data_IF_483130026979
#
_entry.id   IF_483130026979
#
_cell.length_a   1.000
_cell.length_b   1.000
_cell.length_c   1.000
_cell.angle_alpha   90.00
_cell.angle_beta   90.00
_cell.angle_gamma   90.00
#
_symmetry.space_group_name_H-M   'P 1'
#
loop_
_entity.id
_entity.type
_entity.pdbx_description
1 polymer ?
#
# COMPACT_ATOMS: atom_id res chain seq x y z
N UNK A 1 24.70 64.35 39.04
CA UNK A 1 23.22 64.15 38.52
C UNK A 1 22.90 63.28 38.28
N UNK A 2 22.14 62.33 39.56
CA UNK A 2 20.54 62.29 39.30
C UNK A 2 19.57 62.01 37.90
N UNK A 3 18.71 60.84 38.35
CA UNK A 3 17.83 60.35 37.75
C UNK A 3 17.92 58.94 36.94
N UNK A 4 17.14 58.00 37.01
CA UNK A 4 16.17 57.99 37.76
C UNK A 4 15.66 56.29 37.58
N UNK A 5 14.97 55.61 38.78
CA UNK A 5 14.60 53.88 38.94
C UNK A 5 13.25 54.15 37.56
N UNK A 6 12.52 52.46 37.56
CA UNK A 6 12.19 51.35 38.44
C UNK A 6 12.15 50.15 37.32
N UNK A 7 12.24 49.27 38.33
CA UNK A 7 11.14 48.39 38.19
C UNK A 7 10.56 47.42 36.97
N UNK A 8 10.48 46.27 36.63
CA UNK A 8 9.55 45.74 36.86
C UNK A 8 9.93 44.05 36.13
N UNK A 9 9.64 42.99 37.22
CA UNK A 9 9.54 41.70 36.89
C UNK A 9 8.00 41.75 36.35
N UNK A 10 8.28 40.30 35.39
CA UNK A 10 7.39 39.50 35.35
C UNK A 10 7.54 37.99 35.53
N UNK A 11 7.49 37.27 36.59
CA UNK A 11 6.93 35.89 36.82
C UNK A 11 6.17 35.16 36.24
N UNK A 12 6.76 34.18 34.37
CA UNK A 12 6.21 34.04 33.82
C UNK A 12 5.74 32.28 34.26
N UNK A 13 4.13 32.59 33.99
CA UNK A 13 3.33 31.24 34.69
C UNK A 13 3.64 30.34 33.16
N UNK A 14 4.61 29.15 33.34
CA UNK A 14 4.45 27.77 32.19
C UNK A 14 3.30 27.04 32.87
N UNK A 15 2.44 27.24 32.24
CA UNK A 15 1.56 26.20 32.08
C UNK A 15 1.76 24.98 30.90
N UNK A 16 2.69 23.91 31.11
CA UNK A 16 3.26 22.64 30.31
C UNK A 16 2.40 21.90 29.96
N UNK A 17 1.29 21.99 28.77
CA UNK A 17 0.58 21.06 28.47
C UNK A 17 1.05 19.76 28.22
N UNK A 18 0.26 18.52 28.86
CA UNK A 18 0.54 17.11 28.51
C UNK A 18 0.42 17.09 27.07
N UNK A 19 0.89 16.51 26.52
CA UNK A 19 0.79 16.02 25.32
C UNK A 19 0.81 14.37 25.19
N UNK A 20 -0.09 13.83 25.46
CA UNK A 20 -0.61 12.09 25.37
C UNK A 20 -0.08 11.77 23.72
N UNK A 21 1.02 10.95 23.95
CA UNK A 21 1.40 10.25 22.91
C UNK A 21 0.46 8.67 22.65
N UNK A 22 -0.84 8.63 22.55
CA UNK A 22 -1.53 7.64 21.94
C UNK A 22 -0.38 6.28 21.35
N UNK A 23 0.05 5.72 21.60
CA UNK A 23 0.81 4.36 21.21
C UNK A 23 -0.11 3.69 20.06
N UNK A 24 0.01 4.15 18.53
CA UNK A 24 -0.59 3.85 17.98
C UNK A 24 0.01 2.40 17.92
N UNK A 25 -0.97 1.23 18.41
CA UNK A 25 -1.30 -0.41 18.16
C UNK A 25 -0.68 -0.78 16.56
N UNK A 26 0.78 -1.33 16.53
CA UNK A 26 1.21 -1.83 15.57
C UNK A 26 0.53 -3.52 15.66
N UNK A 27 -0.77 -3.16 14.74
CA UNK A 27 -1.18 -4.66 14.31
C UNK A 27 0.00 -5.76 13.57
N UNK A 28 0.33 -6.82 14.63
CA UNK A 28 0.58 -8.29 14.90
C UNK A 28 0.48 -8.59 13.10
N UNK A 29 -0.35 -8.40 12.47
CA UNK A 29 -0.70 -9.35 11.13
C UNK A 29 0.13 -8.28 10.25
N UNK A 30 0.83 -7.39 10.27
CA UNK A 30 1.89 -5.91 9.11
C UNK A 30 2.49 -7.00 8.57
N UNK A 31 2.85 -7.86 7.94
CA UNK A 31 3.71 -8.47 6.90
C UNK A 31 4.32 -6.88 6.44
N UNK A 32 5.59 -7.12 6.34
CA UNK A 32 6.68 -5.73 5.96
C UNK A 32 5.60 -5.54 4.58
N UNK A 33 5.24 -4.50 4.72
CA UNK A 33 4.74 -3.36 3.49
C UNK A 33 5.48 -3.42 2.34
N UNK A 34 5.35 -4.65 1.57
CA UNK A 34 5.70 -4.25 0.03
C UNK A 34 5.16 -2.81 -0.59
N UNK A 35 5.69 -2.62 -1.45
CA UNK A 35 5.43 -1.48 -2.56
C UNK A 35 5.08 -1.74 -3.55
N UNK A 36 3.02 -1.95 -3.14
CA UNK A 36 2.32 -2.50 -4.05
C UNK A 36 2.19 -1.64 -5.73
N UNK A 37 1.46 -0.46 -5.57
CA UNK A 37 2.50 0.32 -6.52
C UNK A 37 3.04 0.30 -7.61
N UNK A 38 4.34 0.15 -6.83
CA UNK A 38 5.73 0.29 -7.77
C UNK A 38 5.96 -1.22 -8.45
N UNK A 39 5.62 -2.07 -7.57
CA UNK A 39 5.07 -3.28 -7.66
C UNK A 39 4.57 -3.65 -9.02
N UNK A 40 3.31 -3.21 -8.96
CA UNK A 40 2.10 -3.13 -9.98
C UNK A 40 2.66 -2.35 -11.26
N UNK A 41 3.24 -1.21 -11.34
CA UNK A 41 4.10 -0.58 -11.95
C UNK A 41 4.95 -1.35 -13.22
N UNK A 42 5.90 -1.79 -11.96
CA UNK A 42 7.24 -2.83 -13.06
C UNK A 42 6.60 -4.03 -13.29
N UNK A 43 5.62 -4.79 -12.86
CA UNK A 43 4.99 -6.37 -13.55
C UNK A 43 3.41 -6.06 -13.80
N UNK A 44 2.63 -5.03 -13.92
CA UNK A 44 1.40 -5.54 -14.17
C UNK A 44 0.98 -4.13 -15.23
N UNK A 45 1.25 -3.41 -15.25
CA UNK A 45 1.20 -1.60 -15.94
C UNK A 45 0.95 -1.63 -17.47
N UNK A 46 2.30 -3.07 -17.84
CA UNK A 46 2.84 -2.42 -19.23
C UNK A 46 2.00 -3.61 -19.89
N UNK A 47 0.94 -4.52 -19.57
CA UNK A 47 -0.17 -5.49 -20.03
C UNK A 47 -1.46 -4.39 -20.06
N UNK A 48 -1.71 -4.28 -18.84
CA UNK A 48 -2.99 -4.29 -18.27
C UNK A 48 -3.46 -2.37 -17.94
N UNK A 49 -2.25 -1.68 -18.10
CA UNK A 49 -2.28 -0.52 -18.00
C UNK A 49 -1.96 0.23 -16.84
N UNK A 50 -2.06 1.52 -16.36
CA UNK A 50 -1.42 1.94 -14.76
C UNK A 50 -2.43 1.83 -14.01
N UNK A 51 -3.67 2.01 -14.32
CA UNK A 51 -5.01 1.79 -13.51
C UNK A 51 -6.08 0.32 -13.74
N UNK A 52 -4.93 -0.42 -14.43
CA UNK A 52 -5.56 -1.39 -14.77
C UNK A 52 -7.08 -2.22 -15.44
N UNK A 53 -7.23 -1.15 -16.82
CA UNK A 53 -8.61 -0.70 -17.14
C UNK A 53 -8.20 -0.92 -18.69
N UNK A 54 -6.93 -1.57 -19.03
CA UNK A 54 -6.76 -2.49 -20.42
C UNK A 54 -7.09 -3.59 -19.96
N UNK A 55 -8.13 -3.96 -21.17
CA UNK A 55 -8.82 -5.38 -21.45
C UNK A 55 -7.67 -6.10 -22.29
N UNK A 56 -7.05 -7.23 -21.74
CA UNK A 56 -5.98 -7.99 -22.82
C UNK A 56 -6.58 -9.08 -23.35
N UNK A 57 -7.60 -9.48 -22.96
CA UNK A 57 -8.53 -10.92 -23.58
C UNK A 57 -10.23 -10.49 -23.30
N UNK A 58 -10.41 -10.66 -21.65
CA UNK A 58 -12.18 -10.80 -21.64
C UNK A 58 -12.15 -9.23 -20.47
N UNK A 59 -11.39 -9.34 -19.68
CA UNK A 59 -12.02 -8.37 -18.81
C UNK A 59 -10.70 -7.84 -17.92
N UNK A 60 -10.86 -6.55 -18.14
CA UNK A 60 -10.11 -5.79 -16.95
C UNK A 60 -9.54 -6.07 -16.08
N UNK A 61 -8.33 -5.56 -15.38
CA UNK A 61 -8.17 -6.10 -13.64
C UNK A 61 -8.92 -5.01 -12.88
N UNK A 62 -8.97 -3.94 -13.43
CA UNK A 62 -9.80 -2.99 -12.86
C UNK A 62 -10.82 -3.43 -12.11
N UNK A 63 -11.55 -2.98 -11.12
CA UNK A 63 -12.39 -3.35 -10.33
C UNK A 63 -12.87 -4.85 -9.69
N UNK A 64 -11.36 -5.73 -9.75
CA UNK A 64 -11.14 -7.05 -8.97
C UNK A 64 -10.93 -6.41 -7.28
N UNK A 65 -11.80 -7.66 -6.71
CA UNK A 65 -11.58 -7.57 -5.33
C UNK A 65 -10.29 -8.02 -4.79
N UNK A 66 -10.08 -8.18 -3.92
CA UNK A 66 -8.58 -8.27 -3.20
C UNK A 66 -8.79 -10.09 -3.20
N UNK A 67 -9.91 -10.73 -2.95
CA UNK A 67 -9.71 -11.75 -2.42
C UNK A 67 -9.80 -12.42 -4.15
N UNK A 68 -10.43 -11.91 -4.87
CA UNK A 68 -10.35 -12.20 -6.44
C UNK A 68 -9.19 -12.25 -6.92
N UNK A 69 -8.48 -10.99 -6.87
CA UNK A 69 -7.39 -10.83 -7.57
C UNK A 69 -6.09 -12.08 -6.86
N UNK A 70 -5.68 -12.13 -5.38
CA UNK A 70 -5.20 -13.47 -4.79
C UNK A 70 -5.83 -14.62 -5.66
N UNK A 71 -6.78 -15.00 -5.69
CA UNK A 71 -7.20 -16.50 -5.92
C UNK A 71 -6.53 -16.69 -6.94
N UNK A 72 -6.87 -15.79 -8.21
CA UNK A 72 -6.35 -15.77 -9.42
C UNK A 72 -4.79 -15.95 -9.43
N UNK A 73 -4.26 -15.32 -8.66
CA UNK A 73 -2.85 -14.97 -8.51
C UNK A 73 -2.26 -16.56 -8.30
N UNK A 74 -2.95 -16.69 -7.36
CA UNK A 74 -1.85 -18.32 -6.40
C UNK A 74 -2.46 -19.18 -7.47
N UNK A 75 -3.82 -19.21 -8.29
CA UNK A 75 -3.96 -19.99 -9.42
C UNK A 75 -3.48 -20.18 -10.55
N UNK A 76 -2.59 -19.11 -11.05
CA UNK A 76 -1.45 -18.72 -11.99
C UNK A 76 -0.45 -19.39 -11.59
N UNK A 77 0.46 -19.05 -10.58
CA UNK A 77 1.50 -19.47 -9.41
C UNK A 77 1.40 -21.50 -9.82
N UNK A 78 0.03 -21.96 -9.25
CA UNK A 78 0.01 -23.33 -8.79
C UNK A 78 -0.64 -23.91 -10.70
N UNK A 79 -0.63 -23.05 -11.53
CA UNK A 79 -1.05 -23.48 -12.68
C UNK A 79 -2.33 -24.32 -12.90
N UNK A 80 -3.39 -23.96 -11.87
CA UNK A 80 -4.77 -24.57 -12.14
C UNK A 80 -5.66 -23.49 -12.29
N UNK A 81 -5.10 -22.02 -12.32
CA UNK A 81 -6.26 -21.08 -13.24
C UNK A 81 -5.41 -20.72 -14.56
N UNK A 82 -6.72 -20.32 -15.54
CA UNK A 82 -6.16 -19.41 -16.95
C UNK A 82 -7.07 -19.76 -17.90
N UNK A 83 -6.79 -18.93 -19.01
CA UNK A 83 -6.85 -18.95 -20.39
C UNK A 83 -5.99 -19.03 -21.35
N UNK A 84 -6.60 -18.04 -22.49
CA UNK A 84 -5.94 -18.25 -24.01
C UNK A 84 -4.30 -17.73 -23.45
N UNK A 85 -4.24 -16.57 -22.81
CA UNK A 85 -3.02 -15.74 -22.22
C UNK A 85 -2.10 -16.47 -20.65
N UNK A 86 -2.30 -17.76 -20.47
CA UNK A 86 -2.35 -18.28 -19.03
C UNK A 86 -0.94 -18.49 -18.83
N UNK A 87 -0.14 -18.77 -20.14
CA UNK A 87 1.09 -19.00 -19.35
C UNK A 87 2.18 -17.97 -19.04
N UNK A 88 1.58 -16.96 -19.85
CA UNK A 88 2.53 -14.84 -19.32
C UNK A 88 2.52 -15.01 -18.26
N UNK A 89 0.80 -15.16 -17.91
CA UNK A 89 1.06 -14.90 -16.14
C UNK A 89 0.97 -16.16 -14.80
N UNK A 90 0.86 -17.11 -15.74
CA UNK A 90 1.71 -18.06 -14.66
C UNK A 90 3.55 -17.54 -14.33
N UNK A 91 3.82 -17.41 -15.62
CA UNK A 91 5.47 -16.88 -15.81
C UNK A 91 5.70 -15.68 -14.74
N UNK A 92 4.56 -14.30 -15.22
CA UNK A 92 5.02 -13.55 -14.15
C UNK A 92 4.20 -13.85 -12.50
N UNK A 93 2.94 -14.75 -12.35
CA UNK A 93 3.51 -15.14 -11.06
C UNK A 93 4.43 -16.10 -10.24
N UNK A 94 4.86 -16.64 -10.91
CA UNK A 94 5.92 -17.45 -10.95
C UNK A 94 6.74 -16.70 -9.77
N UNK A 95 7.26 -15.64 -10.05
CA UNK A 95 8.13 -14.21 -9.55
C UNK A 95 7.79 -13.40 -8.27
N UNK A 96 6.25 -13.98 -7.80
CA UNK A 96 6.04 -13.32 -6.92
C UNK A 96 5.61 -13.81 -5.56
N UNK A 97 6.07 -13.25 -4.46
CA UNK A 97 6.18 -13.94 -3.17
C UNK A 97 5.00 -13.98 -2.59
N UNK A 98 3.90 -14.77 -1.37
CA UNK A 98 2.64 -14.54 -1.11
C UNK A 98 2.51 -13.09 -0.57
N UNK A 99 3.34 -12.90 -0.02
CA UNK A 99 3.43 -10.93 0.39
C UNK A 99 3.27 -10.11 -0.70
N UNK A 100 4.59 -10.49 -2.08
CA UNK A 100 3.71 -9.51 -3.26
C UNK A 100 2.00 -9.60 -3.61
N UNK A 101 1.59 -11.22 -3.62
CA UNK A 101 0.29 -11.11 -4.22
C UNK A 101 -0.60 -10.61 -2.92
N UNK A 102 -0.51 -10.53 -1.66
CA UNK A 102 -1.33 -9.95 -0.88
C UNK A 102 -1.22 -8.48 -0.96
N UNK A 103 0.02 -7.91 -1.19
CA UNK A 103 -0.17 -6.00 -1.31
C UNK A 103 -0.40 -5.53 -2.82
N UNK A 104 -0.37 -6.57 -3.97
CA UNK A 104 -0.58 -6.32 -5.38
C UNK A 104 -2.33 -6.49 -4.87
N UNK A 105 -3.13 -7.52 -3.92
CA UNK A 105 -4.19 -7.79 -4.13
C UNK A 105 -4.84 -6.49 -3.65
N UNK A 106 -4.22 -6.04 -2.39
CA UNK A 106 -4.77 -5.28 -1.26
C UNK A 106 -4.97 -3.51 -2.37
N UNK A 107 -3.75 -3.27 -3.27
CA UNK A 107 -3.88 -2.21 -4.15
C UNK A 107 -4.91 -2.08 -5.08
N UNK A 108 -5.20 -3.82 -5.84
CA UNK A 108 -5.88 -4.04 -7.25
C UNK A 108 -7.71 -3.49 -6.73
N UNK A 109 -7.58 -4.04 -5.97
CA UNK A 109 -9.28 -3.47 -5.23
C UNK A 109 -9.07 -2.12 -4.79
N UNK A 110 -8.54 -1.18 -4.87
CA UNK A 110 -8.57 0.25 -4.91
C UNK A 110 -8.74 0.68 -6.22
N UNK A 111 -7.79 0.40 -7.39
CA UNK A 111 -7.97 0.38 -8.79
C UNK A 111 -9.48 0.93 -9.59
#
# INVERSE_FOLDING_TARGET
>A
MKLTLPLILPLSLALSLALGATALAADPAATPAVDAPALYKAKCASCHGADGSKTILSKPVKGLSAEDFRKKMLGYKAKTYGGSKKAGMEKLAADLSDADIKGLAAFVAKL
#
